data_IF_007665376055
#
_entry.id   IF_007665376055
#
_cell.length_a   1.000
_cell.length_b   1.000
_cell.length_c   1.000
_cell.angle_alpha   90.00
_cell.angle_beta   90.00
_cell.angle_gamma   90.00
#
_symmetry.space_group_name_H-M   'P 1'
#
loop_
_entity.id
_entity.type
_entity.pdbx_description
1 polymer ?
#
# COMPACT_ATOMS: atom_id res chain seq x y z
N UNK A 1 -14.16 12.92 -8.31
CA UNK A 1 -13.01 14.42 -7.81
C UNK A 1 -12.78 14.92 -6.36
N UNK A 2 -12.15 14.15 -5.61
CA UNK A 2 -11.74 15.15 -4.41
C UNK A 2 -11.37 16.35 -4.58
N UNK A 3 -11.40 17.65 -3.92
CA UNK A 3 -10.99 18.94 -3.44
C UNK A 3 -10.27 18.73 -2.19
N UNK A 4 -9.48 19.14 -2.85
CA UNK A 4 -8.43 20.10 -0.94
C UNK A 4 -7.76 21.22 -1.03
N UNK A 5 -8.11 21.56 0.16
CA UNK A 5 -7.96 23.33 0.67
C UNK A 5 -6.40 23.33 0.45
N UNK A 6 -5.88 24.46 -0.72
CA UNK A 6 -4.54 24.26 -1.47
C UNK A 6 -3.29 24.65 -0.32
N UNK A 7 -3.80 25.27 1.09
CA UNK A 7 -2.94 25.57 1.89
C UNK A 7 -2.59 24.59 3.15
N UNK A 8 -2.69 23.25 2.99
CA UNK A 8 -2.18 22.26 3.79
C UNK A 8 -2.79 21.54 3.08
N UNK A 9 -2.41 20.99 2.26
CA UNK A 9 -2.08 19.31 1.51
C UNK A 9 -0.75 19.35 1.56
N UNK A 10 -0.80 18.07 2.59
CA UNK A 10 0.43 17.42 2.86
C UNK A 10 0.36 16.14 1.77
N UNK A 11 1.57 15.75 1.71
CA UNK A 11 1.83 14.81 1.05
C UNK A 11 3.08 13.93 1.80
N UNK A 12 2.63 12.33 2.14
CA UNK A 12 3.43 11.42 2.49
C UNK A 12 3.80 10.58 1.66
N UNK A 13 4.81 9.41 1.60
CA UNK A 13 5.43 8.49 0.69
C UNK A 13 6.14 7.35 1.41
N UNK A 14 6.51 6.59 0.96
CA UNK A 14 7.52 5.40 0.88
C UNK A 14 7.49 4.14 0.29
N UNK A 15 8.46 3.12 0.03
CA UNK A 15 8.51 2.28 -0.50
C UNK A 15 8.58 1.23 0.24
N UNK A 16 8.07 0.09 0.00
CA UNK A 16 7.88 -1.36 0.89
C UNK A 16 8.07 -2.79 0.11
N UNK A 17 9.18 -3.31 0.83
CA UNK A 17 9.33 -4.77 0.73
C UNK A 17 8.34 -5.49 1.64
N UNK A 18 7.23 -6.07 0.57
CA UNK A 18 5.89 -6.67 0.98
C UNK A 18 6.74 -7.72 1.19
N UNK A 19 7.37 -8.83 0.95
CA UNK A 19 7.82 -9.84 0.96
C UNK A 19 9.01 -10.62 -0.30
N UNK A 20 9.55 -11.15 0.08
CA UNK A 20 10.81 -12.39 -0.48
C UNK A 20 10.41 -13.88 -0.14
N UNK A 21 9.54 -14.52 -0.71
CA UNK A 21 9.20 -15.73 -0.82
C UNK A 21 10.13 -16.76 -1.46
N UNK A 22 10.91 -16.51 -2.82
CA UNK A 22 12.25 -17.20 -3.12
C UNK A 22 13.07 -17.79 -1.75
N UNK A 23 13.28 -17.12 -1.08
CA UNK A 23 14.83 -17.67 -0.40
C UNK A 23 14.39 -18.84 0.34
N UNK A 24 13.54 -19.18 0.66
CA UNK A 24 12.58 -19.77 1.82
C UNK A 24 11.80 -21.11 1.23
N UNK A 25 10.99 -20.66 -0.13
CA UNK A 25 9.44 -21.24 -0.66
C UNK A 25 8.73 -21.35 -0.34
N UNK A 26 8.75 -19.90 -0.15
CA UNK A 26 6.75 -18.99 1.08
C UNK A 26 5.81 -19.39 -0.01
N UNK A 27 4.62 -19.41 0.61
CA UNK A 27 3.68 -19.51 0.05
C UNK A 27 3.29 -18.74 -1.39
N UNK A 28 4.01 -17.08 -1.49
CA UNK A 28 3.73 -16.27 -2.57
C UNK A 28 4.55 -16.92 -3.57
N UNK A 29 5.52 -18.00 -3.74
CA UNK A 29 6.38 -18.69 -4.89
C UNK A 29 5.64 -19.85 -5.01
N UNK A 30 5.72 -20.77 -4.29
CA UNK A 30 5.29 -22.31 -3.97
C UNK A 30 4.16 -22.40 -3.82
N UNK A 31 3.39 -21.37 -3.55
CA UNK A 31 1.39 -21.86 -3.05
C UNK A 31 0.77 -21.58 -4.53
N UNK A 32 -0.53 -22.00 -4.54
CA UNK A 32 -1.42 -22.00 -5.21
C UNK A 32 -2.78 -21.78 -5.09
N UNK A 33 -3.83 -20.96 -5.92
CA UNK A 33 -4.99 -20.35 -5.22
C UNK A 33 -4.58 -19.04 -4.94
N UNK A 34 -5.88 -18.70 -4.10
CA UNK A 34 -5.83 -17.69 -3.29
C UNK A 34 -4.97 -17.01 -2.73
N UNK A 35 -3.78 -15.99 -2.82
CA UNK A 35 -3.01 -15.98 -1.82
C UNK A 35 -2.95 -14.67 -1.21
N UNK A 36 -3.01 -13.80 -0.54
CA UNK A 36 -2.52 -12.32 0.19
C UNK A 36 -1.31 -12.35 1.51
N UNK A 37 -0.72 -11.60 1.21
CA UNK A 37 0.07 -10.31 2.15
C UNK A 37 -0.42 -9.28 2.43
N UNK A 38 -0.65 -9.04 3.70
CA UNK A 38 -0.84 -7.23 4.19
C UNK A 38 0.05 -6.72 5.05
N UNK A 39 0.26 -5.80 4.74
CA UNK A 39 1.14 -4.83 5.67
C UNK A 39 0.33 -3.15 6.33
N UNK A 40 0.48 -3.06 7.82
CA UNK A 40 -0.14 -1.76 8.33
C UNK A 40 0.87 -0.48 7.70
N UNK A 41 0.95 0.41 7.28
CA UNK A 41 1.89 1.37 7.22
C UNK A 41 0.76 2.64 7.49
N UNK A 42 1.85 3.23 8.63
CA UNK A 42 1.16 4.56 9.41
C UNK A 42 2.25 5.44 8.69
N UNK A 43 1.13 6.72 9.13
CA UNK A 43 2.27 7.78 8.35
C UNK A 43 2.29 8.69 9.64
N UNK A 44 3.68 9.27 8.73
CA UNK A 44 4.37 10.03 9.26
C UNK A 44 3.54 11.19 10.56
N UNK A 45 2.97 11.74 9.93
CA UNK A 45 1.46 12.93 10.60
C UNK A 45 0.64 12.26 10.09
N UNK A 46 -0.60 12.59 11.28
CA UNK A 46 -1.90 12.29 11.05
C UNK A 46 -2.47 13.62 10.25
N UNK A 47 -3.40 13.18 8.84
CA UNK A 47 -4.26 13.74 8.34
C UNK A 47 -5.51 14.07 9.39
N UNK A 48 -6.21 15.66 8.87
CA UNK A 48 -7.19 15.85 9.15
C UNK A 48 -8.42 14.96 9.10
N UNK A 49 -8.47 14.11 7.74
CA UNK A 49 -9.48 13.65 6.99
C UNK A 49 -8.73 12.01 6.65
N UNK A 50 -9.47 10.76 6.31
CA UNK A 50 -8.60 10.02 5.74
C UNK A 50 -7.92 10.78 4.03
N UNK A 51 -6.89 10.15 3.65
CA UNK A 51 -5.86 11.00 2.91
C UNK A 51 -6.18 10.01 1.49
N UNK A 52 -6.04 10.37 0.16
CA UNK A 52 -5.95 9.34 -0.77
C UNK A 52 -4.79 9.37 -1.01
N UNK A 53 -5.01 7.61 -1.29
CA UNK A 53 -3.66 6.77 -1.34
C UNK A 53 -3.37 6.23 -2.66
N UNK A 54 -2.76 6.40 -3.33
CA UNK A 54 -2.15 5.18 -4.55
C UNK A 54 -0.95 4.87 -4.41
N UNK A 55 -0.98 3.48 -4.96
CA UNK A 55 -0.14 2.27 -4.57
C UNK A 55 0.48 2.41 -6.04
N UNK A 56 1.58 1.81 -6.27
CA UNK A 56 2.40 1.09 -7.46
C UNK A 56 3.62 0.15 -7.06
N UNK A 57 3.54 -0.73 -7.98
CA UNK A 57 4.61 -1.67 -8.28
C UNK A 57 6.10 -1.15 -8.07
N UNK A 58 7.31 -1.13 -7.26
CA UNK A 58 8.36 -0.58 -7.66
C UNK A 58 9.12 -1.75 -7.71
N UNK A 59 9.16 -2.98 -7.46
CA UNK A 59 10.05 -4.01 -8.37
C UNK A 59 9.15 -5.02 -7.68
N UNK A 60 9.30 -5.89 -8.90
CA UNK A 60 8.71 -7.09 -9.13
C UNK A 60 9.01 -8.29 -9.75
N UNK A 61 9.44 -9.68 -8.98
CA UNK A 61 10.15 -10.46 -9.75
C UNK A 61 9.24 -11.84 -9.60
N UNK A 62 9.37 -12.29 -10.29
CA UNK A 62 7.74 -13.21 -10.72
C UNK A 62 8.79 -14.61 -12.13
N UNK A 63 8.36 -15.75 -11.93
CA UNK A 63 8.17 -16.29 -12.91
C UNK A 63 7.41 -16.64 -14.53
N UNK A 64 8.78 -16.58 -15.29
CA UNK A 64 8.13 -15.79 -16.31
C UNK A 64 7.29 -17.03 -17.40
N UNK A 65 6.64 -18.58 -16.81
CA UNK A 65 6.35 -19.45 -16.75
C UNK A 65 4.83 -19.38 -16.78
N UNK A 66 4.42 -18.51 -16.09
CA UNK A 66 3.24 -18.88 -15.61
C UNK A 66 2.30 -17.35 -15.71
N UNK A 67 0.86 -17.17 -15.83
CA UNK A 67 0.21 -15.65 -16.55
C UNK A 67 0.59 -15.31 -14.85
N UNK A 68 0.96 -13.77 -15.33
CA UNK A 68 1.27 -12.53 -14.05
C UNK A 68 -0.53 -12.35 -13.52
N UNK A 69 -0.79 -12.90 -12.62
CA UNK A 69 -2.01 -12.13 -11.69
C UNK A 69 -1.55 -11.50 -10.81
N UNK A 70 -1.91 -9.95 -10.58
CA UNK A 70 -1.48 -9.54 -8.86
C UNK A 70 -2.43 -8.20 -9.03
N UNK A 71 -2.67 -8.18 -7.92
CA UNK A 71 -3.66 -6.99 -7.41
C UNK A 71 -3.33 -6.40 -6.59
N UNK A 72 -3.25 -4.79 -6.50
CA UNK A 72 -2.61 -4.53 -5.18
C UNK A 72 -3.81 -3.31 -5.04
N UNK A 73 -4.07 -2.91 -3.27
CA UNK A 73 -4.97 -2.34 -2.37
C UNK A 73 -4.49 -1.18 -1.24
N UNK A 74 -5.38 -0.21 -1.40
CA UNK A 74 -4.94 0.46 -0.26
C UNK A 74 -6.03 0.53 0.65
N UNK A 75 -6.13 -0.48 1.56
CA UNK A 75 -7.78 -1.06 2.29
C UNK A 75 -7.27 0.08 3.73
N UNK A 76 -8.61 -0.28 4.80
CA UNK A 76 -8.80 0.81 5.88
C UNK A 76 -7.97 1.70 5.76
N UNK A 77 -8.30 2.61 4.92
CA UNK A 77 -7.93 4.07 4.67
C UNK A 77 -7.91 5.07 6.04
N UNK A 78 -7.32 5.62 7.02
CA UNK A 78 -7.83 6.05 8.39
C UNK A 78 -6.99 7.99 8.10
N UNK A 79 -7.25 8.53 8.48
CA UNK A 79 -6.17 9.83 9.23
C UNK A 79 -4.94 9.30 9.52
N UNK A 80 -4.85 7.97 10.18
CA UNK A 80 -3.03 7.63 10.49
C UNK A 80 -2.39 6.95 9.84
N UNK A 81 -2.89 5.69 8.95
CA UNK A 81 -2.29 5.24 8.22
C UNK A 81 -3.38 4.26 7.27
N UNK A 82 -2.78 3.32 6.66
CA UNK A 82 -3.71 2.24 5.77
C UNK A 82 -3.25 0.80 5.23
N UNK A 83 -4.31 -0.28 5.20
CA UNK A 83 -3.67 -1.68 4.95
C UNK A 83 -3.06 -1.52 3.76
N UNK A 84 -1.44 -1.68 3.18
CA UNK A 84 -1.31 -1.89 2.08
C UNK A 84 -1.52 -3.80 1.66
N UNK A 85 -2.23 -4.41 0.84
CA UNK A 85 -2.44 -5.25 0.42
C UNK A 85 -2.18 -5.82 -1.24
N UNK A 86 -1.58 -6.90 -0.60
CA UNK A 86 -1.25 -7.83 -2.24
C UNK A 86 -1.84 -9.07 -2.46
N UNK A 87 -2.25 -9.02 -3.40
CA UNK A 87 -3.42 -10.69 -3.98
C UNK A 87 -2.72 -10.84 -5.12
N UNK A 88 -2.45 -12.64 -5.35
CA UNK A 88 -2.01 -13.18 -6.45
C UNK A 88 -3.08 -14.75 -6.47
N UNK A 89 -3.37 -15.00 -7.49
CA UNK A 89 -4.54 -15.74 -7.69
C UNK A 89 -3.69 -16.83 -8.66
N UNK A 90 -4.14 -18.70 -8.46
CA UNK A 90 -4.18 -19.39 -9.83
C UNK A 90 -2.57 -20.26 -9.17
N UNK A 91 -1.89 -20.33 -10.21
CA UNK A 91 -0.33 -20.60 -10.18
C UNK A 91 0.77 -19.74 -10.69
N UNK A 92 0.22 -18.14 -10.63
CA UNK A 92 1.52 -17.45 -10.52
C UNK A 92 1.93 -17.61 -9.13
N UNK A 93 3.65 -17.13 -9.93
CA UNK A 93 4.68 -17.60 -8.79
C UNK A 93 5.15 -16.15 -8.54
N UNK A 94 5.64 -15.77 -7.26
CA UNK A 94 5.96 -14.25 -6.78
C UNK A 94 7.26 -14.41 -6.18
N UNK A 95 8.58 -14.44 -6.40
CA UNK A 95 9.63 -14.14 -6.02
C UNK A 95 9.58 -13.28 -4.80
N UNK A 96 9.55 -11.44 -5.24
CA UNK A 96 9.67 -10.80 -4.55
C UNK A 96 8.64 -9.60 -4.78
N UNK A 97 8.23 -9.23 -4.10
CA UNK A 97 7.50 -7.46 -4.47
C UNK A 97 8.09 -6.38 -3.48
N UNK A 98 8.38 -5.31 -4.02
CA UNK A 98 7.80 -3.68 -3.49
C UNK A 98 7.50 -3.21 -3.79
N UNK A 99 6.08 -2.51 -3.18
CA UNK A 99 5.50 -1.54 -3.64
C UNK A 99 5.61 0.00 -2.96
N UNK A 100 5.75 0.74 -3.87
CA UNK A 100 5.93 2.16 -3.20
C UNK A 100 4.20 2.72 -3.37
N UNK A 101 4.16 3.66 -2.76
CA UNK A 101 2.78 4.15 -2.37
C UNK A 101 2.88 6.22 -2.06
N UNK A 102 1.99 6.71 -2.20
CA UNK A 102 1.75 8.22 -2.26
C UNK A 102 0.69 8.55 -1.30
N UNK A 103 0.37 9.22 -0.08
CA UNK A 103 -0.42 9.50 0.15
C UNK A 103 -0.55 11.27 0.24
N UNK A 104 -1.86 11.74 -0.31
CA UNK A 104 -1.90 12.65 -0.26
C UNK A 104 -3.21 13.81 0.35
N UNK A 105 -3.47 14.59 0.94
CA UNK A 105 -4.38 14.87 2.19
C UNK A 105 -4.23 16.13 2.62
N UNK A 106 -5.48 16.80 3.28
CA UNK A 106 -5.57 17.97 4.24
C UNK A 106 -4.51 17.35 5.76
N UNK A 107 -3.90 18.45 5.82
CA UNK A 107 -3.19 18.38 7.25
C UNK A 107 -3.90 19.53 8.37
N UNK A 108 -3.67 18.96 9.65
CA UNK A 108 -4.38 20.22 10.50
C UNK A 108 -3.61 21.33 10.58
N UNK A 109 -4.06 22.44 11.01
CA UNK A 109 -3.42 23.68 11.30
C UNK A 109 -3.21 24.02 12.40
N UNK A 110 -2.01 25.24 13.08
CA UNK A 110 -1.94 25.30 14.29
C UNK A 110 -3.39 25.91 15.17
N UNK A 111 -3.91 26.35 14.34
CA UNK A 111 -5.36 26.77 14.88
C UNK A 111 -6.00 26.29 14.97
N UNK A 112 -6.41 24.98 14.45
CA UNK A 112 -7.30 23.86 14.39
C UNK A 112 -7.63 23.40 16.08
N UNK A 113 -8.20 24.64 16.96
CA UNK A 113 -8.77 24.28 18.23
C UNK A 113 -9.40 22.60 17.72
N UNK A 114 -9.65 21.48 18.56
CA UNK A 114 -10.78 20.71 19.09
C UNK A 114 -11.39 21.30 19.77
N UNK A 115 -12.58 21.79 19.64
CA UNK A 115 -13.60 22.53 20.47
C UNK A 115 -14.52 21.50 20.46
N UNK A 116 -14.46 20.69 21.92
CA UNK A 116 -14.85 19.82 22.24
C UNK A 116 -16.30 19.84 22.66
#
# INVERSE_FOLDING_TARGET
MKKLRSHTVGIDSGDVILFTDYEDGGEMWTGRGQRERRRHIKFSEKYKVAPTVQLSPSLWDLDASTIMRADIEAESVTKAGFDMVFRTWGDTRIARIRIAWMAIGEMSELDDWDVV
#
